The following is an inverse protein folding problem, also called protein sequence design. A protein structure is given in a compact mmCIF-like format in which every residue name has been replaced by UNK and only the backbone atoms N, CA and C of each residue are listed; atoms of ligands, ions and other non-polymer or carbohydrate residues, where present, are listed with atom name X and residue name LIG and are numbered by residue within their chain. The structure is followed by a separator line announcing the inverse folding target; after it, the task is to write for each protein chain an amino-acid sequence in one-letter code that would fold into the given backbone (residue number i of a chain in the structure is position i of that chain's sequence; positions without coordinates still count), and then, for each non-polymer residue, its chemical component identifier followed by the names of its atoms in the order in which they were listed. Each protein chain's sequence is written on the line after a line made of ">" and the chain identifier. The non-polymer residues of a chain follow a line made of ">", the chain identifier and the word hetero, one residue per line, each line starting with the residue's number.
data_IF_421532297860
#
_entry.id   IF_421532297860
#
_cell.length_a   1.000
_cell.length_b   1.000
_cell.length_c   1.000
_cell.angle_alpha   90.00
_cell.angle_beta   90.00
_cell.angle_gamma   90.00
#
_symmetry.space_group_name_H-M   'P 1'
#
loop_
_entity.id
_entity.type
_entity.pdbx_description
1 polymer ?
#
# COMPACT_ATOMS: atom_id res chain seq x y z
N UNK A 1 18.55 -22.36 -24.38
CA UNK A 1 19.02 -21.37 -24.73
C UNK A 1 20.48 -21.68 -25.72
N UNK A 2 20.21 -21.84 -26.62
CA UNK A 2 21.64 -21.59 -27.47
C UNK A 2 22.49 -19.94 -27.39
N UNK A 3 24.10 -20.44 -27.71
CA UNK A 3 24.70 -19.64 -27.15
C UNK A 3 24.73 -18.27 -27.37
N UNK A 4 23.92 -18.04 -28.67
CA UNK A 4 23.72 -17.06 -29.62
C UNK A 4 22.59 -15.98 -28.77
N UNK A 5 21.47 -16.80 -28.12
CA UNK A 5 20.21 -16.27 -27.68
C UNK A 5 20.73 -15.60 -26.02
N UNK A 6 21.90 -16.09 -25.19
CA UNK A 6 22.35 -15.93 -24.13
C UNK A 6 23.04 -14.75 -24.50
N UNK A 7 24.07 -14.32 -25.45
CA UNK A 7 24.87 -13.45 -26.11
C UNK A 7 24.20 -12.28 -26.21
N UNK A 8 22.61 -12.39 -27.47
CA UNK A 8 21.68 -11.58 -27.30
C UNK A 8 21.27 -10.95 -26.36
N UNK A 9 21.22 -11.41 -24.70
CA UNK A 9 20.50 -11.07 -23.50
C UNK A 9 21.69 -10.71 -22.71
N UNK A 10 22.63 -10.75 -22.91
CA UNK A 10 24.16 -10.08 -21.71
C UNK A 10 23.84 -8.52 -22.28
N UNK A 11 24.20 -8.94 -23.67
CA UNK A 11 24.29 -7.25 -25.17
C UNK A 11 22.54 -6.32 -24.66
N UNK A 12 21.58 -6.75 -24.53
CA UNK A 12 20.60 -5.60 -23.79
C UNK A 12 20.48 -5.72 -22.45
N UNK A 13 21.10 -6.44 -21.82
CA UNK A 13 21.63 -5.91 -20.30
C UNK A 13 22.48 -4.71 -20.35
N UNK A 14 23.43 -5.05 -21.09
CA UNK A 14 24.80 -4.25 -20.73
C UNK A 14 24.17 -2.48 -21.79
N UNK A 15 23.58 -2.96 -22.63
CA UNK A 15 23.00 -1.56 -23.36
C UNK A 15 22.01 -1.18 -22.58
N UNK A 16 21.03 -1.71 -21.83
CA UNK A 16 20.37 -1.16 -20.18
C UNK A 16 21.01 -0.12 -19.20
N UNK A 17 22.20 -1.53 -19.06
CA UNK A 17 23.47 -0.34 -17.97
C UNK A 17 23.88 0.80 -18.34
N UNK A 18 24.15 1.00 -19.78
CA UNK A 18 24.80 1.92 -20.37
C UNK A 18 23.94 3.65 -20.45
N UNK A 19 22.45 2.94 -20.35
CA UNK A 19 21.05 3.97 -20.36
C UNK A 19 21.69 4.66 -18.77
N UNK A 20 22.19 4.14 -17.94
CA UNK A 20 22.15 4.52 -16.84
C UNK A 20 22.78 6.01 -16.91
N UNK A 21 21.74 6.84 -16.81
CA UNK A 21 22.51 8.61 -16.64
C UNK A 21 23.21 8.82 -15.39
N UNK A 22 24.22 9.49 -15.73
CA UNK A 22 25.18 10.40 -14.66
C UNK A 22 24.40 11.26 -14.53
N UNK A 23 23.87 10.54 -12.58
CA UNK A 23 23.46 11.20 -11.54
C UNK A 23 22.59 12.96 -12.11
N UNK A 24 21.65 13.02 -12.73
CA UNK A 24 20.63 14.42 -12.68
C UNK A 24 18.79 13.78 -12.05
N UNK A 25 18.56 12.79 -13.37
CA UNK A 25 17.25 12.47 -13.21
C UNK A 25 16.71 11.24 -12.88
N UNK A 26 16.07 11.76 -11.54
CA UNK A 26 15.78 10.55 -10.78
C UNK A 26 14.37 9.68 -11.51
N UNK A 27 13.62 10.75 -12.16
CA UNK A 27 12.37 9.71 -12.59
C UNK A 27 12.90 9.08 -13.71
N UNK A 28 14.11 9.36 -14.59
CA UNK A 28 14.41 8.50 -15.70
C UNK A 28 15.24 7.02 -15.25
N UNK A 29 15.91 7.74 -13.92
CA UNK A 29 16.39 6.32 -13.25
C UNK A 29 15.57 5.20 -13.01
N UNK A 30 14.12 6.33 -12.24
CA UNK A 30 12.86 5.24 -11.53
C UNK A 30 12.47 4.45 -12.66
N UNK A 31 12.29 4.60 -14.09
CA UNK A 31 11.75 4.03 -15.43
C UNK A 31 12.71 2.80 -16.08
N UNK A 32 13.91 3.57 -15.89
CA UNK A 32 15.08 2.54 -16.34
C UNK A 32 14.67 1.26 -15.38
N UNK A 33 14.91 1.20 -13.63
CA UNK A 33 14.79 0.41 -12.86
C UNK A 33 13.65 -0.64 -13.16
N UNK A 34 12.22 0.24 -13.40
CA UNK A 34 10.82 -0.40 -13.96
C UNK A 34 11.47 -1.23 -15.04
N UNK A 35 11.67 -1.00 -16.08
CA UNK A 35 12.45 -1.71 -17.14
C UNK A 35 13.17 -2.93 -16.78
N UNK A 36 14.02 -2.95 -15.87
CA UNK A 36 14.79 -3.98 -15.59
C UNK A 36 13.98 -5.03 -14.95
N UNK A 37 13.16 -4.28 -13.98
CA UNK A 37 12.43 -4.97 -13.59
C UNK A 37 11.56 -6.26 -14.27
N UNK A 38 10.83 -5.65 -15.17
CA UNK A 38 10.13 -5.95 -16.07
C UNK A 38 10.73 -7.11 -17.22
N UNK A 39 12.07 -7.22 -17.25
CA UNK A 39 12.93 -7.86 -17.87
C UNK A 39 13.44 -9.19 -16.91
N UNK A 40 14.00 -8.79 -15.99
CA UNK A 40 14.55 -9.57 -15.09
C UNK A 40 13.04 -10.58 -14.73
N UNK A 41 12.14 -10.64 -14.57
CA UNK A 41 10.56 -11.15 -14.36
C UNK A 41 10.48 -11.84 -15.87
N UNK A 42 10.59 -11.67 -16.91
CA UNK A 42 10.31 -12.49 -18.12
C UNK A 42 11.39 -13.56 -18.31
N UNK A 43 13.15 -12.80 -18.04
CA UNK A 43 14.19 -13.81 -17.64
C UNK A 43 14.15 -14.98 -16.56
N UNK A 44 13.41 -14.91 -15.68
CA UNK A 44 12.97 -15.80 -14.29
C UNK A 44 12.01 -17.08 -15.08
N UNK A 45 10.98 -16.34 -16.18
CA UNK A 45 9.97 -16.97 -16.14
C UNK A 45 10.36 -18.18 -17.14
N UNK A 46 11.39 -17.71 -17.76
CA UNK A 46 12.12 -18.34 -19.28
C UNK A 46 13.38 -19.43 -18.52
N UNK A 47 13.31 -19.70 -16.71
CA UNK A 47 14.33 -20.36 -16.55
C UNK A 47 15.61 -19.40 -16.15
N UNK A 48 16.06 -18.26 -16.60
CA UNK A 48 17.38 -17.95 -17.32
C UNK A 48 17.97 -16.83 -15.88
N UNK A 49 17.89 -17.87 -14.46
CA UNK A 49 18.36 -17.45 -13.76
C UNK A 49 19.49 -16.44 -13.28
N UNK A 50 20.78 -16.54 -13.90
CA UNK A 50 21.65 -16.04 -13.74
C UNK A 50 21.65 -14.37 -14.70
N UNK A 51 20.72 -14.48 -15.96
CA UNK A 51 20.70 -12.64 -16.00
C UNK A 51 19.64 -12.25 -15.37
N UNK A 52 18.39 -12.90 -14.89
CA UNK A 52 17.45 -12.14 -14.20
C UNK A 52 18.06 -11.80 -12.80
N UNK A 53 19.34 -12.41 -12.35
CA UNK A 53 19.95 -11.36 -11.36
C UNK A 53 20.83 -10.62 -11.72
N UNK A 54 21.44 -11.01 -12.80
CA UNK A 54 22.20 -9.36 -13.39
C UNK A 54 21.39 -8.18 -13.48
N UNK A 55 19.99 -8.66 -14.54
CA UNK A 55 18.86 -7.49 -14.56
C UNK A 55 18.50 -7.00 -12.85
N UNK A 56 17.56 -7.37 -11.95
CA UNK A 56 17.69 -7.17 -10.65
C UNK A 56 18.60 -6.21 -9.57
N UNK A 57 19.94 -6.53 -9.81
CA UNK A 57 21.03 -6.40 -9.30
C UNK A 57 21.08 -4.51 -9.93
N UNK A 58 20.85 -4.42 -11.13
CA UNK A 58 20.72 -3.08 -11.73
C UNK A 58 19.42 -2.18 -11.68
N UNK A 59 18.51 -2.63 -10.63
CA UNK A 59 17.63 -2.08 -10.85
C UNK A 59 17.70 -1.49 -9.05
N UNK A 60 17.00 0.09 -8.64
CA UNK A 60 16.90 0.56 -7.44
C UNK A 60 15.75 0.73 -7.36
N UNK A 61 14.75 0.00 -7.57
CA UNK A 61 13.56 -0.35 -6.60
C UNK A 61 12.94 -1.71 -6.97
N UNK A 62 12.07 -1.73 -5.66
CA UNK A 62 11.03 -2.66 -5.64
C UNK A 62 9.86 -3.14 -6.52
N UNK A 63 9.93 -5.00 -6.58
CA UNK A 63 10.74 -6.13 -6.23
C UNK A 63 11.82 -5.84 -6.19
N UNK A 64 13.00 -5.61 -6.81
CA UNK A 64 14.01 -6.14 -7.42
C UNK A 64 15.07 -6.92 -6.35
N UNK A 65 15.27 -6.55 -5.38
CA UNK A 65 16.03 -7.29 -4.04
C UNK A 65 15.42 -8.51 -3.61
N UNK A 66 13.95 -8.01 -3.43
CA UNK A 66 13.46 -9.42 -2.90
C UNK A 66 13.62 -10.33 -4.00
N UNK A 67 13.15 -10.16 -5.60
CA UNK A 67 13.32 -10.88 -6.59
C UNK A 67 14.44 -11.80 -6.44
N UNK A 68 15.68 -10.85 -6.47
CA UNK A 68 17.56 -11.36 -5.82
C UNK A 68 17.29 -12.84 -5.13
N UNK A 69 16.79 -12.68 -4.22
CA UNK A 69 16.81 -13.24 -2.73
C UNK A 69 16.15 -14.77 -2.93
N UNK A 70 14.91 -14.40 -3.80
CA UNK A 70 14.14 -15.81 -4.47
C UNK A 70 15.08 -16.88 -5.63
N UNK A 71 16.09 -15.61 -6.26
CA UNK A 71 16.90 -16.75 -7.14
C UNK A 71 17.96 -16.91 -6.60
N UNK A 72 18.90 -16.33 -5.89
CA UNK A 72 19.78 -17.22 -4.92
C UNK A 72 19.16 -18.23 -4.50
N UNK A 73 18.26 -18.58 -3.50
CA UNK A 73 17.51 -19.48 -3.30
C UNK A 73 17.50 -20.30 -4.16
N UNK A 74 16.96 -20.15 -5.48
CA UNK A 74 17.00 -21.11 -6.04
C UNK A 74 17.89 -21.85 -6.76
N UNK A 75 18.99 -21.38 -6.74
CA UNK A 75 20.55 -21.51 -7.46
C UNK A 75 21.20 -21.96 -5.90
N UNK A 76 20.81 -22.40 -4.68
CA UNK A 76 21.28 -22.70 -3.84
C UNK A 76 22.68 -22.07 -3.18
N UNK A 77 22.35 -20.42 -3.63
CA UNK A 77 23.08 -19.52 -3.08
C UNK A 77 22.64 -18.83 -1.73
N UNK A 78 23.22 -19.86 -1.12
CA UNK A 78 22.25 -19.45 0.80
C UNK A 78 23.26 -18.14 1.19
N UNK A 79 24.59 -17.72 1.14
CA UNK A 79 25.30 -16.92 1.57
C UNK A 79 24.99 -15.62 0.56
N UNK A 80 24.97 -15.25 -0.35
CA UNK A 80 24.73 -14.09 -1.02
C UNK A 80 23.22 -13.92 -0.63
N UNK A 81 22.35 -14.46 -0.70
CA UNK A 81 21.08 -14.53 -0.19
C UNK A 81 20.91 -14.31 1.17
N UNK A 82 21.58 -14.89 2.55
CA UNK A 82 21.61 -14.13 3.69
C UNK A 82 22.44 -12.34 3.36
N UNK A 83 23.41 -12.14 2.55
CA UNK A 83 24.25 -11.04 2.64
C UNK A 83 22.60 -9.53 2.32
N UNK A 84 22.36 -10.30 1.31
CA UNK A 84 21.57 -9.30 0.90
C UNK A 84 19.67 -9.11 1.82
N UNK A 85 19.57 -10.54 2.51
CA UNK A 85 18.46 -10.30 3.75
C UNK A 85 19.10 -9.01 4.75
N UNK A 86 20.02 -9.72 5.30
CA UNK A 86 21.08 -8.53 6.34
C UNK A 86 20.51 -7.24 5.94
N UNK A 87 21.46 -6.57 4.60
CA UNK A 87 21.48 -5.52 3.74
C UNK A 87 19.69 -4.76 3.34
N UNK A 88 19.08 -5.73 3.62
CA UNK A 88 17.42 -5.35 3.64
C UNK A 88 16.49 -5.42 4.31
N UNK A 89 17.04 -5.76 5.67
CA UNK A 89 16.59 -5.81 7.08
C UNK A 89 17.40 -4.53 7.63
N UNK A 90 18.43 -4.22 7.44
CA UNK A 90 19.20 -2.54 8.13
C UNK A 90 18.43 -1.54 7.42
N UNK A 91 19.22 -1.55 5.81
CA UNK A 91 18.50 -0.82 5.23
C UNK A 91 17.08 -0.69 4.13
N UNK A 92 15.59 -1.09 4.36
CA UNK A 92 14.63 -1.53 3.44
C UNK A 92 14.38 0.02 2.36
N UNK A 93 14.04 -0.34 1.40
CA UNK A 93 13.25 0.51 0.12
C UNK A 93 12.30 0.81 0.63
N UNK A 94 11.27 -0.31 0.87
CA UNK A 94 10.34 -0.29 1.72
C UNK A 94 9.83 -1.12 2.68
N UNK A 95 8.76 -0.94 3.41
CA UNK A 95 8.23 -1.87 4.32
C UNK A 95 8.01 -2.94 3.95
N UNK A 96 7.71 -3.29 2.48
CA UNK A 96 7.31 -4.83 1.98
C UNK A 96 8.58 -5.55 2.02
N UNK A 97 9.62 -5.06 0.88
CA UNK A 97 11.24 -6.06 0.97
C UNK A 97 11.50 -6.44 2.86
N UNK A 98 11.13 -5.55 3.74
CA UNK A 98 11.90 -5.32 4.98
C UNK A 98 10.79 -6.53 5.88
N UNK A 99 9.62 -7.03 5.30
CA UNK A 99 8.75 -8.28 5.47
C UNK A 99 8.75 -9.19 5.18
N UNK A 100 9.29 -9.42 3.61
CA UNK A 100 9.61 -10.42 2.84
C UNK A 100 10.84 -10.75 3.28
N UNK A 101 11.85 -9.98 3.70
CA UNK A 101 13.49 -10.41 4.29
C UNK A 101 13.39 -11.00 5.69
N UNK A 102 12.41 -10.82 6.06
CA UNK A 102 12.20 -10.85 7.95
C UNK A 102 11.43 -12.20 7.89
N UNK A 103 10.26 -12.47 7.15
CA UNK A 103 9.88 -13.95 6.64
C UNK A 103 10.69 -14.94 6.23
N UNK A 104 11.14 -14.90 4.92
CA UNK A 104 11.81 -15.56 3.63
C UNK A 104 12.41 -16.44 4.12
N UNK A 105 11.63 -17.80 4.51
CA UNK A 105 12.64 -19.19 5.17
C UNK A 105 12.90 -19.33 6.32
N UNK A 106 12.40 -18.09 7.43
CA UNK A 106 12.68 -18.35 8.63
C UNK A 106 11.55 -19.00 9.38
N UNK A 107 12.09 -20.21 10.00
CA UNK A 107 10.95 -20.64 10.63
C UNK A 107 10.03 -19.64 11.79
N UNK A 108 10.69 -18.68 12.40
CA UNK A 108 10.18 -18.02 13.21
C UNK A 108 8.49 -17.14 12.72
N UNK A 109 7.69 -17.89 12.81
CA UNK A 109 6.22 -16.96 12.34
C UNK A 109 6.40 -16.07 13.39
N UNK A 110 6.90 -14.51 13.47
CA UNK A 110 6.12 -13.66 14.47
C UNK A 110 5.01 -13.48 13.99
N UNK A 111 3.68 -14.36 14.93
CA UNK A 111 2.34 -14.51 14.64
C UNK A 111 2.06 -12.75 15.03
N UNK A 112 1.57 -12.28 13.56
CA UNK A 112 0.83 -11.19 14.52
C UNK A 112 -0.60 -11.31 14.77
N UNK A 113 -0.75 -10.77 15.70
CA UNK A 113 -1.56 -10.80 16.82
C UNK A 113 -2.78 -9.71 16.31
N UNK A 114 -3.42 -10.72 15.32
CA UNK A 114 -5.08 -10.04 14.72
C UNK A 114 -5.40 -10.80 14.81
N UNK A 115 -6.93 -10.55 15.66
CA UNK A 115 -8.41 -11.74 15.85
C UNK A 115 -8.25 -12.08 14.29
N UNK A 116 -8.47 -13.20 14.49
CA UNK A 116 -9.05 -14.04 13.03
C UNK A 116 -10.33 -14.99 13.66
N UNK A 117 -11.54 -14.60 12.60
CA UNK A 117 -13.07 -15.24 12.87
C UNK A 117 -13.01 -16.16 11.87
N UNK A 118 -13.86 -17.36 12.01
CA UNK A 118 -13.70 -18.22 11.52
C UNK A 118 -15.46 -18.41 11.68
N UNK A 119 -15.71 -18.20 9.47
CA UNK A 119 -17.05 -18.52 9.12
C UNK A 119 -17.43 -19.59 8.23
N UNK A 120 -18.81 -20.19 8.14
CA UNK A 120 -18.68 -20.77 7.27
C UNK A 120 -19.50 -19.96 6.04
N UNK A 121 -19.04 -20.29 5.18
CA UNK A 121 -19.54 -19.62 3.51
C UNK A 121 -21.12 -19.84 3.41
N UNK A 122 -22.44 -19.76 3.49
CA UNK A 122 -23.84 -20.24 3.75
C UNK A 122 -23.94 -20.04 2.12
N UNK A 123 -23.27 -19.16 1.10
CA UNK A 123 -23.65 -19.04 0.27
C UNK A 123 -22.49 -19.07 -0.92
N UNK A 124 -22.34 -20.30 -1.48
CA UNK A 124 -20.93 -20.57 -2.11
C UNK A 124 -21.36 -20.05 -3.83
N UNK A 125 -21.83 -19.95 -3.95
CA UNK A 125 -22.91 -19.10 -5.41
C UNK A 125 -22.51 -17.36 -5.46
N UNK A 126 -21.92 -16.65 -4.36
CA UNK A 126 -21.74 -15.72 -4.11
C UNK A 126 -20.46 -15.56 -4.90
N UNK A 127 -20.27 -14.35 -5.77
CA UNK A 127 -19.42 -13.60 -6.45
C UNK A 127 -18.41 -12.57 -5.90
N UNK A 128 -18.69 -12.24 -4.85
CA UNK A 128 -17.95 -11.45 -4.27
C UNK A 128 -18.37 -11.40 -2.86
N UNK A 129 -17.44 -11.92 -2.02
CA UNK A 129 -17.15 -12.25 -0.62
C UNK A 129 -17.27 -11.25 0.05
N UNK A 130 -16.76 -9.93 -0.29
CA UNK A 130 -17.03 -8.78 0.85
C UNK A 130 -18.40 -8.17 0.88
N UNK A 131 -18.69 -8.12 -0.08
CA UNK A 131 -20.49 -8.13 -0.26
C UNK A 131 -21.21 -8.67 0.35
N UNK A 132 -20.85 -10.43 0.31
CA UNK A 132 -21.71 -11.07 0.98
C UNK A 132 -21.14 -11.02 2.76
N UNK A 133 -20.39 -10.60 2.94
CA UNK A 133 -20.06 -9.96 4.37
C UNK A 133 -20.56 -8.95 5.08
N UNK A 134 -20.69 -8.17 3.84
CA UNK A 134 -21.88 -6.84 4.55
C UNK A 134 -23.07 -7.09 4.77
N UNK A 135 -23.59 -8.20 3.62
CA UNK A 135 -24.98 -8.44 3.74
C UNK A 135 -25.25 -8.84 4.77
N UNK A 136 -24.08 -9.73 5.36
CA UNK A 136 -24.12 -10.92 6.94
C UNK A 136 -24.25 -9.82 7.97
N UNK A 137 -23.18 -8.98 7.78
CA UNK A 137 -23.17 -7.92 9.00
C UNK A 137 -24.43 -7.09 9.06
N UNK A 138 -25.10 -6.66 7.84
CA UNK A 138 -26.45 -6.11 7.84
C UNK A 138 -27.90 -6.50 8.26
N UNK A 139 -27.16 -7.82 8.05
CA UNK A 139 -28.78 -9.19 8.58
C UNK A 139 -28.48 -9.09 10.38
N UNK A 140 -27.91 -8.87 10.80
CA UNK A 140 -27.24 -8.78 12.24
C UNK A 140 -27.80 -6.98 12.78
N UNK A 141 -28.24 -6.17 12.03
CA UNK A 141 -28.54 -4.69 12.47
C UNK A 141 -26.76 -3.91 12.86
N UNK A 142 -25.62 -4.96 12.14
CA UNK A 142 -24.88 -3.66 12.01
C UNK A 142 -24.78 -3.09 10.43
N UNK A 143 -23.94 -1.82 10.47
CA UNK A 143 -23.90 -1.14 9.10
C UNK A 143 -22.01 -1.61 8.62
N UNK A 144 -22.38 -1.98 7.71
CA UNK A 144 -20.77 -2.22 6.95
C UNK A 144 -20.70 -1.47 5.70
N UNK A 145 -19.67 -1.06 4.94
CA UNK A 145 -19.16 -0.52 4.25
C UNK A 145 -17.92 -0.93 3.66
N UNK A 146 -17.97 -1.57 2.16
CA UNK A 146 -16.68 -2.13 1.40
C UNK A 146 -16.28 -0.81 0.92
N UNK A 147 -14.86 -0.12 1.74
CA UNK A 147 -14.64 1.34 1.58
C UNK A 147 -13.48 1.28 0.85
N UNK A 148 -12.55 -0.66 1.44
CA UNK A 148 -11.40 -0.72 0.99
C UNK A 148 -10.16 0.42 1.46
N UNK A 149 -9.06 0.77 0.63
CA UNK A 149 -8.03 2.16 0.40
C UNK A 149 -8.72 3.49 0.46
N UNK A 150 -9.92 3.02 -0.36
CA UNK A 150 -10.70 4.68 0.00
C UNK A 150 -11.44 5.32 1.28
N UNK A 151 -11.27 4.72 2.09
CA UNK A 151 -11.37 5.61 3.16
C UNK A 151 -10.12 6.10 3.92
N UNK A 152 -9.31 5.45 4.22
CA UNK A 152 -7.41 6.18 4.63
C UNK A 152 -7.27 7.00 3.58
N UNK A 153 -7.21 7.27 2.09
CA UNK A 153 -7.06 8.04 1.33
C UNK A 153 -8.07 9.59 1.42
N UNK A 154 -9.30 9.14 1.02
CA UNK A 154 -9.90 10.23 1.69
C UNK A 154 -9.36 11.23 3.25
N UNK A 155 -9.67 10.67 4.07
CA UNK A 155 -9.35 11.40 5.25
C UNK A 155 -8.09 12.03 5.35
N UNK A 156 -6.80 11.42 4.47
CA UNK A 156 -5.80 12.08 4.23
C UNK A 156 -6.19 13.26 3.19
N UNK A 157 -6.49 12.82 2.40
CA UNK A 157 -7.19 13.88 1.20
C UNK A 157 -7.61 15.11 1.74
N UNK A 158 -8.88 15.05 2.31
CA UNK A 158 -9.29 16.08 3.40
C UNK A 158 -8.68 16.72 4.06
N UNK A 159 -7.79 16.46 5.20
CA UNK A 159 -7.10 16.73 6.18
C UNK A 159 -6.11 17.56 5.62
N UNK A 160 -5.30 16.78 4.83
CA UNK A 160 -4.25 17.50 3.70
C UNK A 160 -4.26 18.44 2.59
N UNK A 161 -5.37 18.56 2.00
CA UNK A 161 -6.02 19.80 0.88
C UNK A 161 -5.27 20.31 0.60
N UNK A 162 -4.66 21.19 1.43
CA UNK A 162 -3.85 22.52 1.30
C UNK A 162 -1.92 21.92 0.79
N UNK A 163 -1.79 20.85 1.40
CA UNK A 163 -0.49 20.17 1.28
C UNK A 163 -0.55 19.93 -0.33
N UNK A 164 -1.84 18.85 -1.03
CA UNK A 164 -1.90 18.56 -2.01
C UNK A 164 -1.69 19.56 -2.98
N UNK A 165 -2.43 20.67 -2.97
CA UNK A 165 -2.47 21.86 -3.69
C UNK A 165 -1.68 23.22 -3.58
N UNK A 166 -0.78 23.02 -2.75
CA UNK A 166 0.25 24.30 -2.66
C UNK A 166 0.93 25.08 -3.78
N UNK A 167 1.36 25.84 -3.77
CA UNK A 167 1.58 26.55 -5.02
C UNK A 167 3.15 25.89 -5.22
N UNK A 168 4.07 24.38 -5.23
CA UNK A 168 5.24 23.98 -5.21
C UNK A 168 5.42 24.08 -7.26
N UNK A 169 6.73 24.96 -7.23
CA UNK A 169 7.29 24.88 -8.80
C UNK A 169 7.48 23.73 -9.48
N UNK A 170 6.77 23.51 -10.33
CA UNK A 170 6.94 22.05 -11.29
C UNK A 170 5.95 20.80 -10.45
N UNK A 171 5.73 21.04 -9.58
CA UNK A 171 4.04 19.75 -8.87
C UNK A 171 3.35 19.65 -10.41
N UNK A 172 2.59 21.16 -10.65
CA UNK A 172 1.40 21.48 -11.35
C UNK A 172 1.97 21.84 -12.54
N UNK A 173 2.22 20.94 -13.61
CA UNK A 173 3.13 21.70 -15.05
C UNK A 173 1.93 22.25 -15.99
N UNK A 174 0.71 21.82 -15.91
CA UNK A 174 -0.80 21.75 -17.04
C UNK A 174 -2.20 21.47 -15.86
N UNK A 175 -2.64 22.33 -16.93
CA UNK A 175 -4.27 22.59 -15.71
C UNK A 175 -5.41 21.13 -15.53
N UNK A 176 -4.80 19.83 -16.49
CA UNK A 176 -5.51 18.63 -16.37
C UNK A 176 -5.08 17.91 -15.15
N UNK A 177 -4.50 18.56 -14.51
CA UNK A 177 -3.20 17.46 -13.28
C UNK A 177 -4.32 17.20 -12.27
N UNK A 178 -4.38 16.31 -11.94
CA UNK A 178 -5.51 15.60 -10.72
C UNK A 178 -4.86 16.32 -9.74
N UNK A 179 -3.88 15.36 -9.34
CA UNK A 179 -3.15 16.65 -8.11
C UNK A 179 -1.46 16.21 -8.48
N UNK A 180 -0.15 16.80 -7.66
CA UNK A 180 0.69 17.37 -7.72
C UNK A 180 2.06 15.96 -8.05
N UNK A 181 2.80 16.06 -9.16
CA UNK A 181 3.79 15.10 -9.51
C UNK A 181 4.88 14.59 -8.67
N UNK A 182 4.86 15.28 -7.47
CA UNK A 182 5.65 14.56 -6.20
C UNK A 182 4.59 14.16 -5.39
N UNK A 183 3.48 13.94 -5.18
CA UNK A 183 2.56 13.21 -4.04
C UNK A 183 3.19 11.99 -3.66
N UNK A 184 4.14 11.27 -4.07
CA UNK A 184 4.02 9.96 -3.61
C UNK A 184 5.50 9.97 -3.71
N UNK A 185 6.11 11.07 -3.73
CA UNK A 185 7.86 11.19 -3.20
C UNK A 185 8.41 11.38 -1.74
N UNK A 186 9.34 11.09 -0.96
CA UNK A 186 9.86 11.33 0.14
C UNK A 186 10.18 12.85 0.31
N UNK A 187 10.38 13.55 -0.83
CA UNK A 187 10.25 15.37 -0.75
C UNK A 187 8.58 16.01 -0.47
N UNK A 188 7.93 15.23 -0.70
CA UNK A 188 6.46 15.81 -0.94
C UNK A 188 6.18 16.70 0.53
N UNK A 189 6.63 16.52 1.67
CA UNK A 189 6.05 16.97 2.86
C UNK A 189 7.42 18.11 3.04
N UNK A 190 8.82 18.03 2.66
CA UNK A 190 9.86 18.84 2.94
C UNK A 190 9.70 20.39 2.12
N UNK A 191 9.18 20.08 1.06
CA UNK A 191 9.06 21.24 -0.03
C UNK A 191 7.97 21.75 0.65
N UNK A 192 6.56 21.27 1.10
CA UNK A 192 5.52 22.34 1.56
C UNK A 192 5.62 22.53 3.13
N UNK A 193 6.04 22.18 3.64
CA UNK A 193 6.27 22.44 5.43
C UNK A 193 6.21 23.50 5.32
N UNK A 194 7.10 25.17 5.00
CA UNK A 194 6.80 26.43 5.17
C UNK A 194 5.98 26.91 4.94
N UNK A 195 4.93 26.42 3.93
CA UNK A 195 3.59 26.64 3.69
C UNK A 195 2.31 26.48 4.14
N UNK A 196 2.50 25.45 4.52
CA UNK A 196 1.08 24.92 5.13
C UNK A 196 1.58 24.50 6.26
N UNK A 197 0.68 24.45 6.97
CA UNK A 197 0.00 23.87 8.55
C UNK A 197 -0.31 22.43 8.34
N UNK A 198 0.33 21.80 9.57
CA UNK A 198 0.22 20.32 9.52
C UNK A 198 -1.30 19.88 10.33
N UNK A 199 -2.23 19.15 9.81
CA UNK A 199 -3.78 19.14 10.13
C UNK A 199 -3.54 18.55 11.77
N UNK A 200 -2.32 17.62 11.78
CA UNK A 200 -2.34 16.92 13.27
C UNK A 200 -1.65 17.62 14.03
N UNK A 201 -1.14 18.94 13.94
CA UNK A 201 -0.73 20.50 14.47
C UNK A 201 -1.14 21.32 15.11
N UNK A 202 -1.96 21.82 14.09
CA UNK A 202 -3.17 22.81 13.75
C UNK A 202 -3.52 22.75 15.11
N UNK A 203 -4.34 23.88 15.47
CA UNK A 203 -5.01 24.35 16.63
C UNK A 203 -6.91 24.08 16.23
N UNK A 204 -6.78 24.20 14.97
CA UNK A 204 -8.35 23.80 14.25
C UNK A 204 -8.60 22.62 14.77
N UNK A 205 -9.65 21.62 15.26
CA UNK A 205 -10.04 20.18 15.66
C UNK A 205 -10.11 20.26 14.13
N UNK A 206 -9.59 18.32 14.25
CA UNK A 206 -9.32 17.87 13.04
C UNK A 206 -10.40 17.41 12.68
N UNK A 207 -12.03 17.13 13.44
CA UNK A 207 -13.00 16.84 12.50
C UNK A 207 -13.49 17.76 11.78
N UNK A 208 -13.44 19.42 12.33
CA UNK A 208 -14.13 20.72 12.02
C UNK A 208 -13.32 20.90 10.61
N UNK A 209 -12.29 20.52 10.55
CA UNK A 209 -11.22 20.60 9.48
C UNK A 209 -11.58 19.95 8.66
N UNK A 210 -12.00 18.71 8.44
CA UNK A 210 -12.72 17.64 7.83
C UNK A 210 -13.79 17.53 6.87
N UNK A 211 -14.84 18.41 7.88
CA UNK A 211 -16.20 18.89 7.76
C UNK A 211 -16.05 19.93 6.58
N UNK A 212 -15.26 20.77 6.92
CA UNK A 212 -15.22 22.04 6.68
C UNK A 212 -14.79 21.76 4.66
N UNK A 213 -13.56 20.80 4.88
CA UNK A 213 -12.68 21.32 3.65
C UNK A 213 -14.04 19.90 2.54
N UNK A 214 -14.60 19.05 3.20
CA UNK A 214 -15.78 18.25 2.67
C UNK A 214 -16.88 19.03 1.80
N UNK A 215 -17.63 19.76 2.69
CA UNK A 215 -18.58 20.99 2.51
C UNK A 215 -17.67 22.02 1.54
N UNK A 216 -16.55 22.39 1.28
CA UNK A 216 -15.94 23.38 0.01
C UNK A 216 -15.63 22.78 -1.15
N UNK A 217 -15.37 21.51 -0.83
CA UNK A 217 -14.47 21.00 -2.34
C UNK A 217 -15.08 19.85 -2.64
N UNK A 218 -15.95 19.21 -2.14
CA UNK A 218 -17.13 18.07 -2.92
C UNK A 218 -17.04 18.36 -4.58
N UNK A 219 -16.75 17.58 -5.21
CA UNK A 219 -16.64 17.49 -6.27
C UNK A 219 -15.89 18.11 -7.08
N UNK A 220 -14.41 18.58 -6.43
CA UNK A 220 -13.68 18.71 -7.07
C UNK A 220 -12.69 17.96 -6.97
N UNK A 221 -11.89 17.47 -8.17
CA UNK A 221 -11.06 16.63 -8.47
C UNK A 221 -10.08 16.47 -7.39
N UNK A 222 -9.57 15.59 -6.91
CA UNK A 222 -8.16 14.93 -5.96
C UNK A 222 -7.82 13.52 -5.87
N UNK A 223 -6.54 13.04 -6.25
CA UNK A 223 -5.55 11.90 -6.34
C UNK A 223 -6.10 11.28 -4.85
N UNK A 224 -6.52 11.67 -4.26
CA UNK A 224 -6.89 10.67 -2.48
C UNK A 224 -8.02 10.71 -2.53
N UNK A 225 -9.26 11.37 -3.34
CA UNK A 225 -10.48 11.34 -2.86
C UNK A 225 -11.28 10.72 -3.78
N UNK A 226 -12.19 9.49 -3.92
CA UNK A 226 -13.43 9.00 -4.80
C UNK A 226 -14.77 10.01 -3.98
N UNK A 227 -15.26 10.68 -4.28
CA UNK A 227 -16.40 11.55 -4.48
C UNK A 227 -17.37 10.17 -4.26
N UNK A 228 -17.53 9.08 -5.31
CA UNK A 228 -19.09 8.53 -5.52
C UNK A 228 -18.88 7.76 -4.79
N UNK A 229 -17.36 6.92 -3.61
CA UNK A 229 -17.28 6.09 -2.66
C UNK A 229 -17.60 6.84 -1.15
N UNK A 230 -16.90 7.98 -1.05
CA UNK A 230 -16.61 8.45 0.04
C UNK A 230 -17.92 9.79 0.16
N UNK A 231 -18.63 9.50 0.45
CA UNK A 231 -19.98 11.03 0.36
C UNK A 231 -20.45 11.20 1.54
N UNK A 232 -21.05 12.37 1.74
CA UNK A 232 -21.15 12.92 3.25
C UNK A 232 -21.83 11.87 4.34
N UNK A 233 -22.70 11.13 4.15
CA UNK A 233 -23.44 10.06 4.77
C UNK A 233 -21.97 9.12 5.43
N UNK A 234 -21.07 9.07 4.76
CA UNK A 234 -20.09 7.93 4.89
C UNK A 234 -18.54 8.59 6.31
N UNK A 235 -18.44 10.08 5.81
CA UNK A 235 -17.96 11.48 6.38
C UNK A 235 -18.58 11.00 7.77
N UNK A 236 -19.87 11.57 8.10
CA UNK A 236 -20.76 11.62 9.01
C UNK A 236 -20.91 10.27 10.06
N UNK A 237 -20.47 9.42 9.56
CA UNK A 237 -20.09 7.65 9.82
C UNK A 237 -19.49 7.59 11.01
N UNK A 238 -18.51 7.89 10.07
CA UNK A 238 -16.78 7.44 10.19
C UNK A 238 -16.53 8.61 11.86
N UNK A 239 -16.73 9.99 11.31
CA UNK A 239 -16.48 10.85 12.54
C UNK A 239 -17.01 10.46 13.45
N UNK A 240 -18.44 10.33 13.38
CA UNK A 240 -18.87 9.59 14.69
C UNK A 240 -18.51 8.81 15.32
N UNK A 241 -18.10 7.44 14.85
CA UNK A 241 -17.79 6.05 15.70
C UNK A 241 -16.19 6.30 15.61
N UNK A 242 -15.68 6.53 14.88
CA UNK A 242 -13.89 6.62 14.96
C UNK A 242 -13.46 7.78 15.96
N UNK A 243 -14.20 9.01 15.92
CA UNK A 243 -14.31 9.82 16.59
C UNK A 243 -12.57 10.34 16.26
N UNK A 244 -12.17 11.56 16.85
CA UNK A 244 -10.97 12.74 16.81
C UNK A 244 -9.62 12.00 16.87
N UNK A 245 -9.42 10.92 17.72
CA UNK A 245 -8.34 10.51 18.07
C UNK A 245 -8.08 9.40 17.16
N UNK A 246 -8.59 8.37 16.95
CA UNK A 246 -8.44 7.23 15.51
C UNK A 246 -8.43 7.40 14.51
N UNK A 247 -8.91 8.77 14.05
CA UNK A 247 -8.82 9.14 12.92
C UNK A 247 -7.21 9.70 13.02
N UNK A 248 -6.94 10.50 13.66
CA UNK A 248 -5.46 11.27 14.21
C UNK A 248 -4.07 10.39 14.11
N UNK A 249 -4.92 9.16 14.40
CA UNK A 249 -3.77 7.55 14.77
C UNK A 249 -4.15 7.20 13.20
N UNK A 250 -5.05 6.97 12.61
CA UNK A 250 -5.14 6.77 11.15
C UNK A 250 -4.18 7.92 10.35
N UNK A 251 -4.40 8.63 10.19
CA UNK A 251 -3.27 10.03 9.32
C UNK A 251 -2.14 9.85 9.85
N UNK A 252 -1.60 9.88 11.26
CA UNK A 252 -0.46 9.54 11.19
C UNK A 252 0.22 8.42 10.92
N UNK A 253 -0.38 6.74 10.88
CA UNK A 253 0.58 5.71 9.99
C UNK A 253 0.69 6.07 8.34
N UNK A 254 -0.51 7.03 7.66
CA UNK A 254 -0.13 7.34 6.24
C UNK A 254 1.39 8.21 5.95
N UNK A 255 1.14 9.17 6.28
CA UNK A 255 2.68 10.29 6.97
C UNK A 255 3.61 9.51 6.20
N UNK A 256 4.15 8.43 7.18
CA UNK A 256 6.05 8.11 6.84
C UNK A 256 5.88 7.74 4.93
N UNK A 257 4.81 7.42 4.59
CA UNK A 257 4.93 6.55 2.83
C UNK A 257 3.66 6.55 2.52
N UNK A 258 3.21 7.45 2.03
CA UNK A 258 2.01 7.51 1.66
C UNK A 258 1.57 6.88 0.07
N UNK A 259 2.75 6.24 -0.10
CA UNK A 259 2.90 5.66 -1.77
C UNK A 259 2.38 4.09 -1.17
N UNK A 260 3.03 3.55 -0.37
CA UNK A 260 2.86 2.20 0.42
C UNK A 260 1.60 1.83 0.80
N UNK A 261 0.76 3.13 1.84
CA UNK A 261 -0.69 3.09 2.18
C UNK A 261 -1.81 3.12 0.89
N UNK A 262 -0.84 2.86 -0.32
CA UNK A 262 -2.42 3.21 -1.20
C UNK A 262 -2.95 1.67 -1.22
N UNK A 263 -2.35 0.37 -1.04
CA UNK A 263 -3.11 -0.68 -0.94
C UNK A 263 -3.17 -1.71 0.27
N UNK A 264 -4.18 -2.53 0.25
CA UNK A 264 -4.11 -3.13 1.33
C UNK A 264 -4.77 -2.62 2.63
N UNK A 265 -5.19 -1.43 2.60
CA UNK A 265 -6.19 -1.23 3.71
C UNK A 265 -7.45 -2.39 4.35
N UNK A 266 -7.31 -2.75 5.18
CA UNK A 266 -9.09 -3.98 5.22
C UNK A 266 -10.24 -3.58 4.25
N UNK A 267 -10.85 -4.65 4.01
CA UNK A 267 -12.27 -4.11 2.53
C UNK A 267 -12.92 -3.46 3.16
N UNK A 268 -13.44 -3.90 4.69
CA UNK A 268 -14.77 -3.43 5.45
C UNK A 268 -14.55 -2.06 6.34
N UNK A 269 -15.12 -1.51 6.43
CA UNK A 269 -15.84 -0.97 7.47
C UNK A 269 -16.87 -1.12 8.55
N UNK A 270 -16.86 -1.46 9.45
CA UNK A 270 -17.92 -2.12 10.09
C UNK A 270 -18.22 -1.36 11.73
N UNK A 271 -19.57 -0.87 11.58
CA UNK A 271 -19.83 -0.20 12.68
C UNK A 271 -21.33 -0.88 13.90
N UNK A 272 -20.79 -1.55 14.79
CA UNK A 272 -21.75 -2.06 15.33
C UNK A 272 -23.24 -1.32 16.05
N UNK A 273 -23.96 -1.57 16.93
CA UNK A 273 -25.02 -0.90 16.94
C UNK A 273 -24.63 0.52 18.40
N UNK A 274 -23.92 -0.20 19.47
CA UNK A 274 -23.87 0.90 20.29
C UNK A 274 -22.46 1.57 19.36
N UNK A 275 -21.99 1.93 18.25
CA UNK A 275 -21.25 2.71 17.95
C UNK A 275 -19.97 2.68 17.74
N UNK A 276 -19.66 1.48 18.42
CA UNK A 276 -17.96 1.13 17.97
C UNK A 276 -18.00 0.48 16.71
N UNK A 277 -16.56 1.15 16.34
CA UNK A 277 -16.20 0.50 14.91
C UNK A 277 -15.19 -0.91 15.14
N UNK A 278 -15.04 -1.66 13.72
CA UNK A 278 -13.88 -2.30 13.39
C UNK A 278 -13.94 -2.01 11.81
N UNK A 279 -12.42 -2.73 11.72
CA UNK A 279 -11.96 -3.07 9.76
C UNK A 279 -11.65 -4.58 10.26
N UNK A 280 -12.31 -4.78 9.22
CA UNK A 280 -12.67 -6.03 8.73
C UNK A 280 -11.71 -6.85 7.37
N UNK A 281 -10.80 -7.46 7.17
CA UNK A 281 -9.94 -8.01 6.39
C UNK A 281 -10.66 -8.91 5.79
N UNK A 282 -11.77 -9.27 4.44
CA UNK A 282 -12.57 -10.35 4.76
C UNK A 282 -11.46 -11.47 3.24
N UNK A 283 -11.23 -13.15 4.15
CA UNK A 283 -11.02 -13.95 2.90
C UNK A 283 -12.00 -14.85 2.96
N UNK A 284 -11.81 -15.28 1.51
CA UNK A 284 -13.12 -16.44 0.92
C UNK A 284 -12.21 -17.87 1.42
N UNK A 285 -12.42 -19.14 1.31
CA UNK A 285 -12.04 -20.08 1.55
C UNK A 285 -10.60 -20.60 1.18
N UNK A 286 -10.26 -20.18 0.06
CA UNK A 286 -8.67 -20.12 -0.79
C UNK A 286 -7.79 -19.41 -0.23
N UNK A 287 -8.53 -17.82 0.03
CA UNK A 287 -7.48 -17.09 -0.14
C UNK A 287 -6.66 -17.05 1.64
N UNK A 288 -5.41 -16.03 1.59
CA UNK A 288 -4.59 -15.54 1.93
C UNK A 288 -4.33 -14.33 2.01
N UNK A 289 -3.90 -13.83 3.53
CA UNK A 289 -3.75 -12.31 3.83
C UNK A 289 -2.55 -12.13 3.22
N UNK A 290 -2.33 -10.94 2.33
CA UNK A 290 -1.57 -10.10 1.33
C UNK A 290 -0.46 -9.62 2.06
N UNK A 291 0.84 -9.74 1.84
CA UNK A 291 2.00 -9.11 3.05
C UNK A 291 1.29 -7.41 3.00
N UNK A 292 1.25 -6.79 1.90
CA UNK A 292 0.73 -5.38 1.72
C UNK A 292 -0.56 -5.40 3.03
N UNK A 293 -1.37 -6.02 3.08
CA UNK A 293 -2.62 -6.19 4.19
C UNK A 293 -2.42 -6.30 5.65
N UNK A 294 -0.54 -7.29 5.47
CA UNK A 294 -0.64 -7.52 7.04
C UNK A 294 0.12 -6.40 7.29
N UNK A 295 0.85 -5.25 6.60
CA UNK A 295 1.29 -4.28 6.95
C UNK A 295 0.40 -3.52 7.55
N UNK A 296 -1.22 -2.74 6.98
CA UNK A 296 -1.97 -2.64 7.49
C UNK A 296 -2.41 -3.07 8.95
N UNK A 297 -3.08 -4.48 8.81
CA UNK A 297 -3.43 -5.28 10.23
C UNK A 297 -2.43 -4.82 11.20
N UNK A 298 -0.84 -4.90 11.03
CA UNK A 298 0.31 -5.27 11.87
C UNK A 298 -0.21 -3.29 12.47
N UNK A 299 0.23 -2.20 11.71
CA UNK A 299 0.12 -0.62 11.89
C UNK A 299 -0.92 -0.66 12.43
N UNK A 300 -2.46 -0.90 12.35
CA UNK A 300 -3.69 -0.39 12.86
C UNK A 300 -3.70 -1.05 14.02
N UNK A 301 -3.39 -2.23 14.51
CA UNK A 301 -3.35 -2.81 15.86
C UNK A 301 -2.38 -2.18 17.02
N UNK A 302 -1.02 -1.99 16.22
CA UNK A 302 -0.14 -1.55 16.92
C UNK A 302 -0.30 -0.12 18.02
N UNK A 303 -1.57 0.54 16.99
CA UNK A 303 -2.09 2.03 17.19
C UNK A 303 -3.44 1.57 17.66
N UNK A 304 -3.67 0.51 18.39
CA UNK A 304 -5.34 -0.18 19.04
C UNK A 304 -6.14 0.24 18.41
N UNK A 305 -6.17 0.76 17.00
CA UNK A 305 -7.68 0.81 15.86
C UNK A 305 -7.85 -0.92 15.67
N UNK A 306 -9.49 -0.90 16.03
CA UNK A 306 -10.01 -2.58 16.00
C UNK A 306 -9.82 -2.56 14.35
N UNK A 307 -9.41 -3.64 14.66
CA UNK A 307 -9.23 -4.97 13.22
C UNK A 307 -9.15 -6.18 13.65
N UNK A 308 -9.60 -6.52 12.39
CA UNK A 308 -9.80 -8.71 12.48
C UNK A 308 -9.60 -8.71 11.09
N UNK A 309 -9.44 -10.00 10.92
CA UNK A 309 -9.52 -10.51 10.17
C UNK A 309 -10.97 -11.85 10.08
N UNK A 310 -11.71 -11.68 9.18
CA UNK A 310 -12.58 -12.31 8.74
C UNK A 310 -12.55 -13.66 7.58
N UNK A 311 -12.23 -14.84 7.83
CA UNK A 311 -12.03 -16.26 7.19
C UNK A 311 -13.15 -17.02 6.51
N UNK A 312 -13.79 -17.21 5.54
CA UNK A 312 -14.97 -17.84 5.37
C UNK A 312 -14.62 -19.33 4.75
N UNK A 313 -15.19 -20.56 5.27
CA UNK A 313 -14.79 -21.53 4.85
C UNK A 313 -15.52 -22.32 4.22
N UNK A 314 -15.40 -22.72 2.92
CA UNK A 314 -16.31 -23.48 2.30
C UNK A 314 -17.35 -24.76 3.27
N UNK A 315 -18.22 -24.80 2.78
CA UNK A 315 -19.52 -25.70 3.41
C UNK A 315 -18.39 -27.08 3.28
N UNK A 316 -18.28 -28.29 4.17
CA UNK A 316 -18.16 -29.21 4.19
C UNK A 316 -18.83 -30.50 3.61
#
# INVERSE_FOLDING_TARGET
>A
MNEEESLETEQLLESIQTLKSSNTNRTLERQRSKLLNRIGRELERRGELLHSLLAYRHSSVHPARERQMRVFHRLDQIFEMEELRMEITEKPWTIEEKLFAEKFKCKSRVDVKYNTNEQVLTDPSTDNIEIFACSEFEARGWAAWHLENHLPSALFGLAYWDWVYAPIQEAFVNPFQIGPRDLYTPEFFAVRRELCVDPLMDSMPLIQRLEQTFEQKFGISNPLVNWKIFDKSVLETIVRCMGEEAIRKLLQLMLPDLRQMRSGFPDLFVVMPDDTFEFIEVKGPTDQVRPNQHIWLQALASMELPVSVLKYKAVA
#
